data_IF_092350925712
#
_entry.id   IF_092350925712
#
_cell.length_a   1.000
_cell.length_b   1.000
_cell.length_c   1.000
_cell.angle_alpha   90.00
_cell.angle_beta   90.00
_cell.angle_gamma   90.00
#
_symmetry.space_group_name_H-M   'P 1'
#
loop_
_entity.id
_entity.type
_entity.pdbx_description
1 polymer ?
#
# COMPACT_ATOMS: atom_id res chain seq x y z
N UNK A 1 4.83 -12.58 -13.43
CA UNK A 1 4.29 -13.04 -12.23
C UNK A 1 4.20 -11.95 -11.02
N UNK A 2 5.69 -11.74 -11.07
CA UNK A 2 5.93 -10.32 -9.33
C UNK A 2 5.06 -9.33 -9.93
N UNK A 3 4.60 -8.77 -10.62
CA UNK A 3 3.85 -7.65 -10.43
C UNK A 3 2.34 -7.82 -10.24
N UNK A 4 1.58 -9.09 -10.76
CA UNK A 4 0.40 -9.53 -9.91
C UNK A 4 0.50 -9.49 -8.14
N UNK A 5 1.56 -10.14 -7.68
CA UNK A 5 2.09 -9.70 -6.52
C UNK A 5 1.61 -8.10 -5.56
N UNK A 6 2.22 -7.52 -6.52
CA UNK A 6 2.74 -6.21 -6.09
C UNK A 6 0.76 -5.46 -6.38
N UNK A 7 0.12 -5.98 -6.88
CA UNK A 7 -1.33 -5.85 -7.13
C UNK A 7 -2.44 -6.25 -6.02
N UNK A 8 -2.51 -7.51 -6.26
CA UNK A 8 -3.01 -8.26 -4.47
C UNK A 8 -2.71 -7.77 -3.33
N UNK A 9 -1.34 -7.47 -3.39
CA UNK A 9 -1.11 -6.51 -2.06
C UNK A 9 -1.67 -5.60 -2.35
N UNK A 10 -1.88 -4.41 -2.84
CA UNK A 10 -2.62 -3.55 -2.98
C UNK A 10 -3.93 -3.76 -2.91
N UNK A 11 -4.35 -4.34 -3.30
CA UNK A 11 -5.63 -4.47 -3.66
C UNK A 11 -6.11 -5.38 -1.98
N UNK A 12 -5.53 -5.85 -1.14
CA UNK A 12 -5.96 -6.71 0.06
C UNK A 12 -5.41 -4.76 0.77
N UNK A 13 -4.83 -4.46 0.96
CA UNK A 13 -4.22 -2.78 1.71
C UNK A 13 -5.02 -2.03 1.61
N UNK A 14 -5.93 -2.02 0.56
CA UNK A 14 -6.75 -0.79 0.28
C UNK A 14 -7.96 -1.88 1.18
N UNK A 15 -8.33 -2.94 0.67
CA UNK A 15 -9.78 -3.25 1.09
C UNK A 15 -9.38 -3.41 2.79
N UNK A 16 -7.97 -3.43 3.58
CA UNK A 16 -8.24 -3.98 4.88
C UNK A 16 -8.80 -2.25 5.67
N UNK A 17 -7.75 -1.37 4.86
CA UNK A 17 -7.60 -0.09 5.25
C UNK A 17 -9.56 0.81 5.42
N UNK A 18 -9.94 0.46 4.15
CA UNK A 18 -11.74 0.98 4.16
C UNK A 18 -12.10 0.17 5.39
N UNK A 19 -12.17 -1.33 5.56
CA UNK A 19 -12.69 -1.75 6.73
C UNK A 19 -11.97 -0.92 7.96
N UNK A 20 -11.02 -0.96 7.77
CA UNK A 20 -10.98 0.37 9.42
C UNK A 20 -10.85 1.30 9.69
N UNK A 21 -11.68 1.81 8.54
CA UNK A 21 -12.24 3.34 8.60
C UNK A 21 -13.52 2.97 8.67
N UNK A 22 -14.59 2.08 8.15
CA UNK A 22 -15.65 1.64 8.72
C UNK A 22 -15.97 0.89 9.87
N UNK A 23 -14.62 0.43 10.74
CA UNK A 23 -14.69 -0.15 12.42
C UNK A 23 -14.82 1.74 12.89
N UNK A 24 -14.28 2.48 12.46
CA UNK A 24 -13.75 4.12 12.95
C UNK A 24 -15.34 4.52 13.21
N UNK A 25 -16.65 4.43 12.35
CA UNK A 25 -17.33 5.06 12.11
C UNK A 25 -18.28 4.41 12.20
N UNK A 26 -18.43 3.29 12.62
CA UNK A 26 -19.66 2.00 12.70
C UNK A 26 -19.49 1.36 14.35
N UNK A 27 -19.25 2.38 15.48
CA UNK A 27 -18.43 1.68 16.54
C UNK A 27 -19.42 0.50 17.04
N UNK A 28 -20.34 0.16 16.96
CA UNK A 28 -21.34 -1.05 16.89
C UNK A 28 -21.00 -2.33 16.71
N UNK A 29 -20.34 -2.64 15.29
CA UNK A 29 -19.65 -3.11 14.36
C UNK A 29 -18.22 -3.06 14.19
N UNK A 30 -17.59 -1.97 15.00
CA UNK A 30 -16.16 -2.07 14.98
C UNK A 30 -14.84 -3.70 15.27
N UNK A 31 -15.19 -4.42 16.14
CA UNK A 31 -14.94 -5.60 16.33
C UNK A 31 -14.69 -6.28 14.82
N UNK A 32 -16.00 -6.57 14.34
CA UNK A 32 -16.25 -7.50 12.89
C UNK A 32 -15.19 -6.59 11.90
N UNK A 33 -15.23 -5.42 11.92
CA UNK A 33 -14.86 -5.14 10.34
C UNK A 33 -12.97 -4.77 11.37
N UNK A 34 -12.49 -5.41 12.18
CA UNK A 34 -11.07 -4.75 13.11
C UNK A 34 -10.38 -6.14 12.24
N UNK A 35 -11.59 -7.50 13.33
CA UNK A 35 -11.12 -8.96 12.81
C UNK A 35 -10.75 -8.86 11.39
N UNK A 36 -12.03 -8.61 10.51
CA UNK A 36 -12.11 -9.19 9.21
C UNK A 36 -10.80 -8.19 8.66
N UNK A 37 -10.60 -6.72 8.43
CA UNK A 37 -9.21 -6.28 8.51
C UNK A 37 -8.10 -6.37 8.59
N UNK A 38 -7.66 -7.33 9.46
CA UNK A 38 -6.71 -8.30 9.79
C UNK A 38 -6.43 -9.18 9.46
N UNK A 39 -7.27 -9.82 8.97
CA UNK A 39 -7.40 -11.31 8.69
C UNK A 39 -6.53 -10.72 6.60
N UNK A 40 -7.37 -10.00 6.39
CA UNK A 40 -6.83 -9.51 4.88
C UNK A 40 -5.40 -9.24 5.23
N UNK A 41 -5.17 -8.30 5.86
CA UNK A 41 -3.81 -7.54 6.42
C UNK A 41 -2.55 -9.06 6.41
N UNK A 42 -2.87 -9.94 7.25
CA UNK A 42 -2.02 -10.99 7.24
C UNK A 42 -2.19 -11.79 5.92
N UNK A 43 -2.90 -11.31 5.26
CA UNK A 43 -2.76 -12.63 4.15
C UNK A 43 -2.22 -11.82 3.13
N UNK A 44 -2.19 -10.44 3.11
CA UNK A 44 -1.15 -9.44 2.41
C UNK A 44 0.39 -9.76 2.78
N UNK A 45 0.88 -9.94 4.38
CA UNK A 45 1.64 -10.25 4.85
C UNK A 45 2.56 -11.11 3.98
N UNK A 46 1.63 -12.41 4.05
CA UNK A 46 2.30 -13.65 3.19
C UNK A 46 3.12 -13.12 1.59
N UNK A 47 1.86 -12.54 1.10
CA UNK A 47 2.24 -11.86 -0.40
C UNK A 47 3.30 -11.04 -0.57
N UNK A 48 3.81 -10.21 0.51
CA UNK A 48 4.85 -9.36 0.98
C UNK A 48 5.87 -10.61 1.12
N UNK A 49 5.96 -11.39 1.86
CA UNK A 49 6.92 -12.58 2.21
C UNK A 49 7.37 -13.12 0.66
N UNK A 50 6.23 -13.26 -0.26
CA UNK A 50 6.95 -13.80 -1.43
C UNK A 50 7.42 -12.94 -2.54
N UNK A 51 6.89 -11.45 -2.20
CA UNK A 51 7.99 -10.21 -2.84
C UNK A 51 9.27 -10.50 -2.77
N UNK A 52 9.74 -10.26 -1.45
CA UNK A 52 10.45 -10.42 -0.48
C UNK A 52 11.39 -11.88 -1.28
N UNK A 53 10.84 -12.45 -1.21
CA UNK A 53 12.08 -14.01 -2.22
C UNK A 53 12.30 -13.38 -3.11
N UNK A 54 11.59 -13.03 -4.50
CA UNK A 54 11.89 -12.64 -5.45
C UNK A 54 12.42 -11.28 -6.04
N UNK A 55 12.32 -10.45 -5.54
CA UNK A 55 12.78 -9.17 -5.60
C UNK A 55 13.52 -8.15 -5.23
N UNK A 56 14.55 -7.76 -4.56
CA UNK A 56 15.23 -6.76 -4.29
C UNK A 56 14.61 -6.09 -3.05
N UNK A 57 14.93 -6.16 -1.62
CA UNK A 57 14.28 -5.83 -0.66
C UNK A 57 14.20 -3.58 -0.88
N UNK A 58 14.80 -3.11 -1.45
CA UNK A 58 14.80 -1.83 -1.42
C UNK A 58 13.28 -1.75 -2.23
N UNK A 59 13.26 -2.40 -3.49
CA UNK A 59 12.60 -2.20 -4.55
C UNK A 59 10.97 -2.84 -3.69
N UNK A 60 10.53 -3.57 -2.79
CA UNK A 60 10.09 -4.30 -2.17
C UNK A 60 9.00 -3.26 -1.17
N UNK A 61 10.25 -2.62 -0.57
CA UNK A 61 9.66 -1.78 0.35
C UNK A 61 9.67 -0.49 -0.20
N UNK A 62 10.09 0.03 -1.22
CA UNK A 62 9.70 1.26 -2.04
C UNK A 62 7.83 1.45 -2.53
N UNK A 63 7.83 -0.11 -3.53
CA UNK A 63 6.34 0.13 -4.22
C UNK A 63 5.42 -0.86 -2.80
N UNK A 64 5.92 -1.37 -1.82
CA UNK A 64 4.68 -1.89 -0.88
C UNK A 64 4.44 -0.48 -0.23
N UNK A 65 5.28 -0.11 0.25
CA UNK A 65 5.15 0.98 1.68
C UNK A 65 4.90 2.04 0.72
N UNK A 66 5.24 2.41 -0.29
CA UNK A 66 4.69 3.85 -1.02
C UNK A 66 3.65 3.99 -1.97
N UNK A 67 3.66 2.62 -2.43
CA UNK A 67 2.62 2.77 -3.59
C UNK A 67 1.40 1.98 -2.43
N UNK A 68 0.98 1.41 -1.30
CA UNK A 68 0.18 1.20 -0.65
C UNK A 68 -0.41 2.59 -0.34
N UNK A 69 0.42 3.95 0.71
CA UNK A 69 0.25 5.18 0.94
C UNK A 69 -1.04 5.59 -0.40
N UNK A 70 -0.08 5.94 -1.52
CA UNK A 70 -0.63 5.97 -2.77
C UNK A 70 -2.21 5.98 -2.66
N UNK A 71 -2.32 4.73 -3.21
CA UNK A 71 -3.64 3.69 -3.45
C UNK A 71 -4.63 3.85 -2.20
N UNK A 72 -4.14 3.59 -0.57
CA UNK A 72 -4.92 4.02 0.63
C UNK A 72 -5.79 5.52 0.28
N UNK A 73 -4.54 6.84 0.34
CA UNK A 73 -5.20 7.91 -0.26
C UNK A 73 -5.96 8.13 -1.16
N UNK A 74 -5.66 7.66 -2.00
CA UNK A 74 -6.62 7.41 -3.33
C UNK A 74 -8.26 6.88 -3.26
N UNK A 75 -7.62 5.75 -2.59
CA UNK A 75 -9.31 5.34 -2.14
C UNK A 75 -9.94 5.58 -1.20
N UNK A 76 -9.36 6.57 -0.05
CA UNK A 76 -10.43 7.24 1.17
C UNK A 76 -10.49 8.25 0.07
N UNK A 77 -10.03 9.11 -0.52
CA UNK A 77 -10.58 10.24 -1.68
C UNK A 77 -11.87 9.85 -2.46
N UNK A 78 -11.51 8.82 -3.52
CA UNK A 78 -12.51 8.23 -4.21
C UNK A 78 -13.94 7.56 -2.80
N UNK A 79 -13.87 6.75 -2.30
CA UNK A 79 -14.89 6.27 -1.36
C UNK A 79 -15.47 6.73 -0.25
N UNK A 80 -14.47 7.36 0.61
CA UNK A 80 -15.43 8.30 1.46
C UNK A 80 -15.40 9.42 1.49
N UNK A 81 -14.79 10.46 0.38
CA UNK A 81 -14.86 11.86 -0.46
C UNK A 81 -14.76 12.17 0.50
N UNK A 82 -13.35 12.11 0.98
CA UNK A 82 -12.47 13.06 1.56
C UNK A 82 -11.36 13.48 0.92
N UNK A 83 -11.64 15.07 0.93
CA UNK A 83 -10.87 15.74 -0.12
C UNK A 83 -9.59 15.88 0.61
N UNK A 84 -8.12 15.29 -0.59
CA UNK A 84 -6.85 15.81 -0.61
C UNK A 84 -6.38 17.20 -0.42
N UNK A 85 -6.07 17.52 0.81
CA UNK A 85 -5.35 18.82 0.67
C UNK A 85 -4.72 18.92 -0.66
N UNK A 86 -3.55 20.30 -1.06
CA UNK A 86 -2.82 20.41 -2.12
C UNK A 86 -1.54 19.97 -1.51
N UNK A 87 -1.28 20.82 -0.09
CA UNK A 87 -0.22 19.97 0.33
C UNK A 87 0.17 18.26 0.34
N UNK A 88 -0.89 17.36 0.46
CA UNK A 88 -1.65 15.34 0.04
C UNK A 88 -0.86 15.37 -1.39
N UNK A 89 -1.38 16.22 -1.95
CA UNK A 89 -0.86 15.97 -3.71
C UNK A 89 0.34 16.06 -3.82
N UNK A 90 1.03 17.38 -3.32
CA UNK A 90 2.79 17.10 -3.23
C UNK A 90 3.30 15.93 -2.72
N UNK A 91 2.58 15.79 -1.22
CA UNK A 91 3.40 14.80 -0.91
C UNK A 91 3.49 13.48 -1.42
N UNK A 92 2.45 13.72 -1.81
CA UNK A 92 2.27 12.03 -3.06
C UNK A 92 3.13 12.07 -4.11
N UNK A 93 3.57 12.89 -4.49
CA UNK A 93 4.17 13.71 -5.88
C UNK A 93 6.14 13.14 -5.24
N UNK A 94 6.15 13.61 -4.53
CA UNK A 94 7.40 13.43 -3.52
C UNK A 94 7.07 11.98 -3.32
N UNK A 95 6.36 11.14 -3.38
CA UNK A 95 6.72 9.75 -2.78
C UNK A 95 6.90 8.70 -3.86
N UNK A 96 6.31 9.57 -5.12
CA UNK A 96 6.35 8.84 -6.63
C UNK A 96 7.79 8.85 -6.66
N UNK A 97 8.91 10.09 -6.76
CA UNK A 97 9.81 10.36 -7.45
C UNK A 97 10.70 9.26 -6.29
N UNK A 98 10.60 9.63 -4.71
CA UNK A 98 11.43 8.70 -4.50
C UNK A 98 10.98 6.94 -4.62
N UNK A 99 9.96 6.69 -4.95
CA UNK A 99 9.74 5.20 -5.01
C UNK A 99 10.48 5.22 -6.37
N UNK A 100 10.42 5.83 -7.55
CA UNK A 100 11.04 5.30 -8.97
C UNK A 100 12.45 5.92 -8.41
N UNK A 101 13.52 6.43 -7.95
CA UNK A 101 14.62 6.41 -7.63
C UNK A 101 15.24 5.49 -6.75
N UNK A 102 14.07 5.01 -6.21
CA UNK A 102 14.63 3.91 -5.15
C UNK A 102 14.50 2.70 -6.36
N UNK A 103 13.28 2.44 -7.24
CA UNK A 103 13.27 1.34 -7.59
C UNK A 103 14.66 1.27 -8.96
N UNK A 104 14.92 2.26 -9.57
CA UNK A 104 15.89 2.90 -10.52
C UNK A 104 17.08 2.57 -10.18
N UNK A 105 17.27 3.45 -8.91
CA UNK A 105 18.77 3.79 -8.35
C UNK A 105 19.71 2.18 -7.88
N UNK A 106 19.49 1.01 -7.85
CA UNK A 106 19.69 0.04 -7.92
C UNK A 106 20.35 -1.13 -9.25
N UNK A 107 19.89 -0.48 -10.30
CA UNK A 107 19.98 -0.95 -11.40
C UNK A 107 21.19 -1.01 -11.61
N UNK A 108 22.16 0.36 -11.33
CA UNK A 108 23.70 0.40 -11.88
C UNK A 108 24.49 0.11 -10.63
N UNK A 109 24.27 -0.49 -9.39
CA UNK A 109 24.83 -1.67 -8.67
C UNK A 109 25.12 -3.00 -8.90
N UNK A 110 24.41 -3.33 -9.79
CA UNK A 110 24.16 -4.52 -10.43
C UNK A 110 24.75 -5.11 -11.75
N UNK A 111 25.62 -3.73 -12.19
CA UNK A 111 26.32 -4.30 -13.15
C UNK A 111 28.21 -3.67 -12.50
N UNK A 112 28.35 -3.22 -11.22
CA UNK A 112 29.44 -3.26 -11.43
C UNK A 112 30.46 -4.51 -11.01
#
# INVERSE_FOLDING_TARGET
>A
MKILYFFIFWACQISSSILFKYAGIHPKQKWIFLIVGNIILLSASWVLVQLFKTVPQPIVIALCSGGTFLTVQLSMALYFKQPLSWMQILGSLVIIVGMTMVTFGGKDVAEG
#
